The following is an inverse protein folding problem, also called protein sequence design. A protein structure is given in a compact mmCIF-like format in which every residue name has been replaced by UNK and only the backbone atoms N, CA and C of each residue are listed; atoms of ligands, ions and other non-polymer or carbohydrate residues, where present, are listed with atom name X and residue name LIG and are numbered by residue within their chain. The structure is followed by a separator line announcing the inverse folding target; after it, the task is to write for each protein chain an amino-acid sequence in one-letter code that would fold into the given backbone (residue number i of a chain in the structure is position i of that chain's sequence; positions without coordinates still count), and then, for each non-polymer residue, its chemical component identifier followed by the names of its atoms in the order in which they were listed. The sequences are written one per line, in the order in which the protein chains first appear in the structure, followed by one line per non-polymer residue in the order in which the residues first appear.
data_IF_628375340839
#
_entry.id   IF_628375340839
#
_cell.length_a   1.000
_cell.length_b   1.000
_cell.length_c   1.000
_cell.angle_alpha   90.00
_cell.angle_beta   90.00
_cell.angle_gamma   90.00
#
_symmetry.space_group_name_H-M   'P 1'
#
loop_
_entity.id
_entity.type
_entity.pdbx_description
1 polymer ?
#
# COMPACT_ATOMS: atom_id res chain seq x y z
N UNK A 1 -17.69 -95.47 -2.05
CA UNK A 1 -16.90 -94.41 -1.32
C UNK A 1 -17.15 -93.34 -2.16
N UNK A 2 -17.90 -92.37 -1.41
CA UNK A 2 -18.03 -91.20 -2.39
C UNK A 2 -17.30 -90.31 -1.42
N UNK A 3 -16.66 -89.32 -2.01
CA UNK A 3 -16.20 -88.17 -1.27
C UNK A 3 -16.96 -87.36 -1.96
N UNK A 4 -17.31 -85.84 -0.19
CA UNK A 4 -17.88 -84.73 -0.77
C UNK A 4 -16.82 -84.00 -0.50
N UNK A 5 -16.98 -83.34 -1.54
CA UNK A 5 -16.37 -82.00 -1.48
C UNK A 5 -16.80 -80.19 -1.31
N UNK A 6 -16.39 -80.15 0.00
CA UNK A 6 -16.79 -78.76 0.45
C UNK A 6 -16.15 -77.53 0.27
N UNK A 7 -17.09 -76.71 -0.88
CA UNK A 7 -16.60 -75.86 -1.46
C UNK A 7 -17.25 -74.73 -0.34
N UNK A 8 -15.99 -73.72 0.47
CA UNK A 8 -15.95 -72.35 1.29
C UNK A 8 -16.14 -71.62 0.39
N UNK A 9 -17.22 -70.98 0.41
CA UNK A 9 -17.08 -69.68 -0.35
C UNK A 9 -16.70 -68.07 0.25
N UNK A 10 -15.52 -67.69 0.03
CA UNK A 10 -15.03 -66.19 0.40
C UNK A 10 -15.47 -65.34 -0.16
N UNK A 11 -16.50 -64.69 0.39
CA UNK A 11 -17.13 -63.11 0.28
C UNK A 11 -16.35 -61.94 0.40
N UNK A 12 -15.44 -61.59 -0.43
CA UNK A 12 -14.68 -60.57 -0.44
C UNK A 12 -15.68 -59.43 -0.32
N UNK A 13 -15.75 -58.78 0.72
CA UNK A 13 -15.86 -57.65 1.18
C UNK A 13 -15.17 -56.15 0.79
N UNK A 14 -15.56 -55.90 -0.65
CA UNK A 14 -14.56 -54.69 -0.66
C UNK A 14 -15.65 -52.92 -0.32
N UNK A 15 -14.90 -52.72 0.37
CA UNK A 15 -15.55 -51.55 1.01
C UNK A 15 -14.93 -50.77 0.45
N UNK A 16 -15.82 -50.03 -0.24
CA UNK A 16 -15.24 -48.15 -1.14
C UNK A 16 -15.24 -47.23 0.02
N UNK A 17 -13.70 -47.51 0.69
CA UNK A 17 -13.59 -46.09 1.27
C UNK A 17 -13.28 -45.03 0.26
N UNK A 18 -14.44 -44.64 -0.12
CA UNK A 18 -14.60 -42.88 -0.58
C UNK A 18 -13.42 -42.36 0.44
N UNK A 19 -12.61 -42.16 0.92
CA UNK A 19 -11.53 -40.90 1.08
C UNK A 19 -12.21 -39.52 0.59
N UNK A 20 -13.05 -38.73 1.14
CA UNK A 20 -12.69 -37.39 0.95
C UNK A 20 -11.73 -36.47 0.71
N UNK A 21 -11.04 -36.86 -0.16
CA UNK A 21 -9.72 -35.61 -0.81
C UNK A 21 -10.01 -34.76 0.07
N UNK A 22 -9.93 -34.21 1.42
CA UNK A 22 -9.75 -32.80 1.81
C UNK A 22 -9.60 -31.66 0.42
N UNK A 23 -10.03 -31.14 -0.06
CA UNK A 23 -9.98 -29.71 -0.56
C UNK A 23 -8.91 -29.26 0.17
N UNK A 24 -7.48 -29.07 -0.79
CA UNK A 24 -6.59 -28.50 0.24
C UNK A 24 -7.15 -26.46 0.37
N UNK A 25 -6.87 -26.21 1.04
CA UNK A 25 -6.94 -24.73 1.77
C UNK A 25 -6.94 -23.64 0.76
N UNK A 26 -7.42 -22.73 0.21
CA UNK A 26 -7.29 -21.66 -0.58
C UNK A 26 -6.39 -21.00 0.08
N UNK A 27 -5.69 -20.63 -0.34
CA UNK A 27 -4.59 -19.50 0.58
C UNK A 27 -4.67 -18.16 -0.36
N UNK A 28 -5.10 -17.33 -0.07
CA UNK A 28 -5.04 -15.63 -0.35
C UNK A 28 -4.02 -15.32 -0.01
N UNK A 29 -3.36 -14.73 -0.76
CA UNK A 29 -1.83 -13.70 -1.07
C UNK A 29 -1.96 -12.66 -1.34
N UNK A 30 -1.66 -11.89 -0.02
CA UNK A 30 -1.32 -10.71 -0.08
C UNK A 30 -0.12 -9.41 0.20
N UNK A 31 0.08 -9.04 -0.68
CA UNK A 31 1.41 -8.28 -0.89
C UNK A 31 1.30 -7.19 -0.04
N UNK A 32 2.14 -6.55 0.13
CA UNK A 32 2.31 -4.93 0.75
C UNK A 32 3.92 -4.57 0.50
N UNK A 33 3.53 -3.55 -0.16
CA UNK A 33 4.78 -2.38 -1.05
C UNK A 33 5.58 -1.97 0.11
N UNK A 34 6.26 -2.46 1.02
CA UNK A 34 6.97 -1.86 2.27
C UNK A 34 7.07 -2.92 3.52
N UNK A 35 8.51 -2.79 4.20
CA UNK A 35 8.90 -3.02 5.17
C UNK A 35 8.84 -2.42 6.44
N UNK A 36 8.77 -2.39 8.04
CA UNK A 36 9.07 -1.71 8.53
C UNK A 36 10.55 -1.70 8.56
N UNK A 37 10.78 -1.14 9.78
CA UNK A 37 12.75 -1.29 10.38
C UNK A 37 13.13 -2.55 10.97
N UNK A 38 14.46 -2.69 10.07
CA UNK A 38 14.86 -3.58 10.16
C UNK A 38 14.14 -4.94 9.84
N UNK A 39 13.51 -5.12 8.48
CA UNK A 39 12.54 -5.89 7.72
C UNK A 39 11.58 -6.59 8.24
N UNK A 40 10.90 -5.64 9.20
CA UNK A 40 10.03 -6.27 10.20
C UNK A 40 8.80 -6.23 9.24
N UNK A 41 7.83 -7.44 9.44
CA UNK A 41 6.62 -8.21 8.60
C UNK A 41 5.56 -6.87 8.82
N UNK A 42 5.90 -5.79 9.04
CA UNK A 42 4.56 -5.05 9.97
C UNK A 42 5.03 -3.58 8.58
N UNK A 43 4.25 -2.24 9.12
CA UNK A 43 4.01 -1.26 8.46
C UNK A 43 3.16 -0.40 9.38
N UNK A 44 3.23 1.54 8.82
CA UNK A 44 2.87 2.23 9.30
C UNK A 44 2.00 3.31 8.56
N UNK A 45 1.34 4.26 9.02
CA UNK A 45 0.52 4.99 8.75
C UNK A 45 -0.35 5.19 7.10
N UNK A 46 -1.09 3.74 7.22
CA UNK A 46 -1.86 3.16 6.43
C UNK A 46 -3.00 2.50 7.32
N UNK A 47 -4.17 2.50 6.62
CA UNK A 47 -5.61 1.36 7.19
C UNK A 47 -5.26 -0.27 6.42
N UNK A 48 -4.66 0.36 5.81
CA UNK A 48 -3.63 -1.96 5.46
C UNK A 48 -2.69 -2.12 6.37
N UNK A 49 -1.93 -1.61 6.85
CA UNK A 49 -0.68 -1.50 7.76
C UNK A 49 -1.91 -1.99 9.17
N UNK A 50 -3.00 -1.12 9.33
CA UNK A 50 -3.96 -1.60 10.66
C UNK A 50 -4.34 -3.26 9.84
N UNK A 51 -4.80 -3.06 8.90
CA UNK A 51 -5.11 -4.30 8.80
C UNK A 51 -4.50 -5.68 9.00
N UNK A 52 -3.33 -5.24 8.50
CA UNK A 52 -2.09 -6.65 8.67
C UNK A 52 -1.86 -6.62 10.26
N UNK A 53 -1.29 -5.62 11.01
CA UNK A 53 -1.04 -5.56 12.60
C UNK A 53 -2.37 -6.21 13.33
N UNK A 54 -3.50 -6.02 13.03
CA UNK A 54 -4.45 -5.82 13.96
C UNK A 54 -5.15 -7.15 13.37
N UNK A 55 -4.40 -8.39 12.33
CA UNK A 55 -5.09 -8.83 11.76
C UNK A 55 -6.56 -9.63 11.53
N UNK A 56 -7.24 -8.03 10.56
CA UNK A 56 -8.02 -8.23 10.33
C UNK A 56 -8.54 -9.33 9.33
N UNK A 57 -8.06 -9.32 8.42
CA UNK A 57 -8.14 -10.55 7.58
C UNK A 57 -7.82 -11.95 8.10
N UNK A 58 -7.28 -12.16 8.94
CA UNK A 58 -7.16 -13.81 9.47
C UNK A 58 -8.59 -13.60 10.11
N UNK A 59 -9.00 -12.62 10.91
CA UNK A 59 -9.98 -12.65 11.88
C UNK A 59 -11.31 -12.83 11.06
N UNK A 60 -11.21 -12.08 9.58
CA UNK A 60 -12.61 -12.12 9.07
C UNK A 60 -13.10 -13.85 8.62
N UNK A 61 -11.89 -14.59 8.26
CA UNK A 61 -11.61 -15.84 7.79
C UNK A 61 -11.45 -16.99 8.75
N UNK A 62 -11.70 -16.84 10.23
CA UNK A 62 -11.59 -17.48 11.06
C UNK A 62 -12.05 -18.54 11.37
N UNK A 63 -13.26 -18.75 10.76
CA UNK A 63 -14.42 -19.47 10.84
C UNK A 63 -14.61 -20.09 9.50
N UNK A 64 -13.34 -20.51 8.63
CA UNK A 64 -13.51 -20.78 7.30
C UNK A 64 -11.51 -21.70 7.34
N UNK A 65 -11.62 -22.63 7.63
CA UNK A 65 -10.72 -24.02 8.06
C UNK A 65 -10.15 -23.82 6.68
N UNK A 66 -10.81 -23.36 5.44
CA UNK A 66 -10.33 -23.98 4.27
C UNK A 66 -10.06 -22.54 3.23
N UNK A 67 -10.01 -21.71 4.29
CA UNK A 67 -9.13 -20.72 3.85
C UNK A 67 -8.23 -19.95 4.93
N UNK A 68 -6.47 -19.54 4.10
CA UNK A 68 -6.08 -19.44 4.69
C UNK A 68 -5.17 -17.74 3.95
N UNK A 69 -4.80 -16.89 4.91
CA UNK A 69 -4.35 -15.98 4.74
C UNK A 69 -2.49 -15.63 4.67
N UNK A 70 -2.09 -15.32 4.01
CA UNK A 70 -0.78 -15.15 3.52
C UNK A 70 0.10 -13.57 3.32
N UNK A 71 0.68 -13.00 4.03
CA UNK A 71 1.44 -11.61 3.56
C UNK A 71 2.62 -11.59 3.13
N UNK A 72 3.01 -11.10 2.04
CA UNK A 72 4.26 -10.75 1.90
C UNK A 72 4.87 -9.75 1.74
N UNK A 73 5.82 -8.91 2.71
CA UNK A 73 6.09 -7.84 2.42
C UNK A 73 7.39 -7.45 1.33
N UNK A 74 7.60 -6.31 0.73
CA UNK A 74 8.50 -6.01 -0.46
C UNK A 74 9.07 -5.27 0.00
N UNK A 75 10.23 -5.37 0.23
CA UNK A 75 11.44 -4.34 0.16
C UNK A 75 11.85 -3.64 -1.27
N UNK A 76 11.79 -4.10 -2.36
CA UNK A 76 11.60 -3.44 -3.50
C UNK A 76 10.40 -2.73 -3.32
N UNK A 77 9.65 -2.49 -2.66
CA UNK A 77 8.28 -1.49 -2.68
C UNK A 77 7.33 -2.46 -4.22
N UNK A 78 6.50 -0.98 -4.48
CA UNK A 78 5.90 -0.99 -5.70
C UNK A 78 6.22 -2.34 -6.76
N UNK A 79 7.26 -2.03 -7.15
CA UNK A 79 8.05 -2.11 -8.42
C UNK A 79 7.87 -4.11 -8.34
N UNK A 80 8.39 -4.29 -7.02
CA UNK A 80 8.46 -5.96 -6.49
C UNK A 80 7.27 -6.42 -6.40
N UNK A 81 6.18 -5.54 -5.78
CA UNK A 81 4.71 -6.12 -5.96
C UNK A 81 4.18 -6.62 -7.46
N UNK A 82 4.60 -5.63 -8.52
CA UNK A 82 4.48 -5.70 -9.87
C UNK A 82 4.71 -6.89 -10.51
N UNK A 83 6.26 -7.14 -9.92
CA UNK A 83 6.48 -8.72 -10.27
C UNK A 83 5.71 -9.80 -9.58
N UNK A 84 5.43 -9.70 -8.04
CA UNK A 84 4.25 -10.74 -7.76
C UNK A 84 3.19 -10.70 -8.37
N UNK A 85 2.81 -9.72 -8.91
CA UNK A 85 1.32 -9.88 -9.78
C UNK A 85 1.73 -10.41 -11.05
N UNK A 86 2.67 -10.29 -11.67
CA UNK A 86 3.16 -10.86 -13.22
C UNK A 86 3.60 -12.27 -12.81
N UNK A 87 3.79 -12.49 -12.28
CA UNK A 87 4.64 -14.10 -11.62
C UNK A 87 2.90 -14.84 -11.20
N UNK A 88 2.22 -14.36 -10.96
CA UNK A 88 0.47 -15.01 -10.15
C UNK A 88 0.71 -15.06 -8.66
N UNK A 89 1.62 -14.32 -7.80
CA UNK A 89 2.10 -14.78 -6.89
C UNK A 89 1.50 -13.91 -5.60
N UNK A 90 0.51 -13.19 -6.20
CA UNK A 90 -0.70 -11.98 -5.46
C UNK A 90 -2.23 -12.23 -6.15
N UNK A 91 -2.51 -12.60 -4.63
CA UNK A 91 -4.09 -12.00 -5.16
C UNK A 91 -4.92 -10.49 -5.12
N UNK A 92 -4.42 -10.07 -4.00
CA UNK A 92 -4.41 -8.45 -3.28
C UNK A 92 -3.12 -8.21 -3.09
N UNK A 93 -3.12 -6.48 -3.33
CA UNK A 93 -1.75 -6.21 -2.35
C UNK A 93 -1.72 -4.37 -2.48
N UNK A 94 -1.54 -3.93 -1.35
CA UNK A 94 -1.45 -3.07 -1.04
C UNK A 94 -0.48 -2.15 -1.84
N UNK A 95 -0.12 -0.80 -2.52
CA UNK A 95 1.07 -0.42 -3.61
C UNK A 95 0.19 1.01 -3.88
N UNK A 96 1.11 1.88 -3.36
CA UNK A 96 1.30 3.48 -4.13
C UNK A 96 0.72 3.17 -5.90
N UNK A 97 0.20 4.64 -5.77
CA UNK A 97 -0.45 5.11 -6.79
C UNK A 97 1.31 5.05 -8.08
N UNK A 98 2.36 5.25 -8.35
CA UNK A 98 3.20 5.16 -9.53
C UNK A 98 3.07 3.76 -9.82
N UNK A 99 3.45 3.15 -9.17
CA UNK A 99 3.87 1.18 -9.55
C UNK A 99 2.60 1.10 -9.91
N UNK A 100 0.82 1.41 -9.12
CA UNK A 100 -0.34 0.53 -9.65
C UNK A 100 -0.26 1.18 -11.40
N UNK A 101 -0.14 2.11 -11.75
CA UNK A 101 -0.02 2.66 -12.77
C UNK A 101 0.70 1.84 -13.80
N UNK A 102 2.22 1.90 -13.30
CA UNK A 102 3.17 1.64 -14.47
C UNK A 102 2.61 -0.14 -14.40
N UNK A 103 2.49 -0.77 -13.45
CA UNK A 103 2.07 -2.46 -13.81
C UNK A 103 0.37 -2.03 -14.57
N UNK A 104 -0.24 -1.48 -14.44
CA UNK A 104 -1.40 -1.28 -15.50
C UNK A 104 -1.15 -0.66 -17.25
N UNK A 105 0.08 0.08 -16.90
CA UNK A 105 0.42 0.50 -18.65
C UNK A 105 1.22 -0.66 -18.99
N UNK A 106 1.74 -1.85 -18.24
CA UNK A 106 2.81 -2.59 -18.56
C UNK A 106 1.91 -4.02 -18.71
N UNK A 107 0.00 -4.21 -18.68
CA UNK A 107 -0.88 -4.69 -18.99
C UNK A 107 -0.93 -5.92 -18.05
N UNK A 108 -0.94 -5.27 -16.49
CA UNK A 108 -1.37 -6.11 -15.30
C UNK A 108 -2.68 -6.30 -15.22
N UNK A 109 -3.46 -7.29 -15.00
CA UNK A 109 -4.93 -7.28 -14.81
C UNK A 109 -5.22 -6.95 -13.59
N UNK A 110 -5.05 -5.89 -13.38
CA UNK A 110 -5.69 -5.41 -12.13
C UNK A 110 -6.83 -5.09 -11.91
N UNK A 111 -7.04 -4.80 -10.62
CA UNK A 111 -8.94 -3.29 -9.85
C UNK A 111 -8.06 -2.98 -9.10
N UNK A 112 -8.86 -1.82 -9.07
CA UNK A 112 -8.36 -0.51 -7.75
C UNK A 112 -9.41 -1.16 -6.94
N UNK A 113 -9.53 -1.67 -5.64
CA UNK A 113 -10.79 -1.50 -5.12
C UNK A 113 -11.13 -0.96 -3.82
N UNK A 114 -10.02 0.15 -3.24
CA UNK A 114 -10.42 0.87 -2.50
C UNK A 114 -8.97 1.61 -1.78
N UNK A 115 -9.01 2.74 -1.94
CA UNK A 115 -7.72 4.02 -0.72
C UNK A 115 -7.78 3.36 0.43
N UNK A 116 -6.22 3.33 0.65
CA UNK A 116 -5.23 3.09 1.79
C UNK A 116 -4.45 3.84 1.94
N UNK A 117 -4.26 4.70 2.94
CA UNK A 117 -2.89 5.77 3.08
C UNK A 117 -3.30 7.00 1.61
N UNK A 118 -4.34 7.43 1.58
CA UNK A 118 -4.80 8.83 0.65
C UNK A 118 -3.80 9.54 1.30
N UNK A 119 -3.36 11.00 0.17
CA UNK A 119 -2.52 12.06 0.74
C UNK A 119 -1.50 12.17 1.71
N UNK A 120 -0.59 10.62 1.76
CA UNK A 120 0.22 11.23 2.45
C UNK A 120 1.08 11.93 1.82
N UNK A 121 1.71 12.97 3.00
CA UNK A 121 3.42 13.75 2.71
C UNK A 121 4.14 13.02 2.38
N UNK A 122 4.95 14.15 1.96
CA UNK A 122 6.73 13.24 1.17
C UNK A 122 7.60 14.61 1.99
N UNK A 123 8.28 14.47 2.57
CA UNK A 123 9.65 15.24 3.74
C UNK A 123 10.70 15.09 2.64
N UNK A 124 11.54 16.28 3.04
CA UNK A 124 13.02 16.38 2.02
C UNK A 124 13.82 16.92 3.32
N UNK A 125 14.51 15.54 3.55
CA UNK A 125 15.69 15.59 4.44
C UNK A 125 17.01 16.08 3.96
N UNK A 126 18.07 17.45 4.43
CA UNK A 126 19.22 17.67 4.07
C UNK A 126 20.04 16.91 5.03
N UNK A 127 21.16 16.21 4.43
CA UNK A 127 22.76 16.33 5.47
C UNK A 127 23.88 17.22 6.55
N UNK A 128 23.36 16.97 7.58
CA UNK A 128 23.76 18.25 8.16
C UNK A 128 25.28 18.54 7.73
N UNK A 129 25.14 20.21 7.87
CA UNK A 129 26.04 20.83 7.16
C UNK A 129 26.55 21.02 5.78
N UNK A 130 25.38 20.56 5.01
CA UNK A 130 25.49 20.69 3.32
C UNK A 130 24.87 21.74 2.87
N UNK A 131 25.07 22.64 3.58
CA UNK A 131 24.35 24.25 3.34
C UNK A 131 23.32 24.05 2.57
N UNK A 132 22.35 22.97 2.14
CA UNK A 132 21.37 22.94 1.70
C UNK A 132 19.80 23.79 2.30
N UNK A 133 19.26 24.39 2.47
CA UNK A 133 18.60 25.22 2.78
C UNK A 133 16.96 25.48 2.11
N UNK A 134 16.99 24.87 0.85
CA UNK A 134 15.62 24.95 -0.23
C UNK A 134 16.23 24.09 -0.93
N UNK A 135 14.67 23.88 -1.82
CA UNK A 135 14.68 23.13 -2.85
C UNK A 135 15.62 23.25 -4.28
N UNK A 136 15.87 24.83 -4.13
CA UNK A 136 16.15 24.84 -5.31
C UNK A 136 17.92 24.66 -5.20
N UNK A 137 18.52 24.52 -3.67
CA UNK A 137 19.86 24.10 -3.22
C UNK A 137 20.08 23.14 -3.90
N UNK A 138 19.31 21.96 -4.13
CA UNK A 138 19.43 20.57 -4.65
C UNK A 138 20.36 20.54 -6.23
N UNK A 139 20.36 21.64 -6.91
CA UNK A 139 21.10 21.02 -8.63
C UNK A 139 22.12 21.01 -7.89
N UNK A 140 22.70 20.04 -8.90
CA UNK A 140 24.12 19.26 -8.53
C UNK A 140 24.56 18.12 -7.66
N UNK A 141 23.50 18.55 -6.97
CA UNK A 141 23.80 17.67 -5.48
C UNK A 141 23.23 16.26 -5.57
N UNK A 142 23.76 15.78 -4.87
CA UNK A 142 23.18 13.79 -4.96
C UNK A 142 21.97 13.50 -3.44
N UNK A 143 21.53 12.83 -4.21
CA UNK A 143 19.79 13.00 -3.87
C UNK A 143 19.38 11.22 -3.58
N UNK A 144 19.24 11.08 -2.77
CA UNK A 144 18.61 9.72 -2.56
C UNK A 144 16.61 9.63 -2.79
N UNK A 145 16.20 8.76 -3.61
CA UNK A 145 14.81 8.60 -3.63
C UNK A 145 15.07 7.02 -3.83
N UNK A 146 13.60 6.60 -3.75
CA UNK A 146 13.37 5.01 -4.56
C UNK A 146 12.65 5.11 -5.26
N UNK A 147 13.13 4.53 -6.66
CA UNK A 147 12.71 4.70 -7.94
C UNK A 147 11.33 3.91 -8.40
N UNK A 148 10.72 4.16 -8.92
CA UNK A 148 9.52 3.25 -9.60
C UNK A 148 8.09 3.22 -8.11
N UNK A 149 8.64 4.17 -6.95
CA UNK A 149 7.58 4.28 -5.68
C UNK A 149 6.82 5.31 -6.04
N UNK A 150 5.57 5.54 -5.47
CA UNK A 150 4.86 7.18 -4.98
C UNK A 150 5.44 8.03 -4.60
N UNK A 151 6.69 7.78 -3.59
CA UNK A 151 7.67 9.26 -3.05
C UNK A 151 8.62 9.33 -4.84
N UNK A 152 8.46 8.61 -5.47
CA UNK A 152 9.47 9.02 -6.89
C UNK A 152 8.86 10.30 -7.21
N UNK A 153 7.01 10.35 -7.67
CA UNK A 153 6.55 10.71 -8.64
C UNK A 153 6.37 12.24 -8.04
N UNK A 154 6.14 11.95 -6.78
CA UNK A 154 5.55 12.83 -5.63
C UNK A 154 7.00 14.01 -5.92
N UNK A 155 8.28 13.52 -5.42
CA UNK A 155 9.48 14.34 -5.52
C UNK A 155 9.92 15.12 -7.10
N UNK A 156 9.61 14.44 -8.22
CA UNK A 156 9.93 14.85 -9.35
C UNK A 156 8.67 15.86 -9.39
N UNK A 157 7.25 15.96 -8.90
CA UNK A 157 6.39 16.99 -8.71
C UNK A 157 7.21 18.10 -8.26
N UNK A 158 7.40 17.58 -7.01
CA UNK A 158 8.01 19.01 -6.30
C UNK A 158 9.26 19.48 -6.95
N UNK A 159 10.43 18.59 -7.41
CA UNK A 159 11.36 19.38 -8.35
C UNK A 159 11.00 20.22 -9.15
N UNK A 160 9.68 19.78 -10.15
CA UNK A 160 9.06 20.56 -11.10
C UNK A 160 8.81 22.06 -10.87
N UNK A 161 8.06 21.81 -9.71
CA UNK A 161 7.58 23.06 -9.22
C UNK A 161 8.07 24.39 -8.60
N UNK A 162 9.20 23.53 -8.33
CA UNK A 162 10.79 24.50 -8.11
C UNK A 162 11.76 25.03 -8.97
N UNK A 163 11.02 24.34 -10.13
CA UNK A 163 12.08 25.09 -11.86
C UNK A 163 13.31 23.69 -12.08
N UNK A 164 13.54 22.44 -11.16
CA UNK A 164 14.41 21.58 -11.51
C UNK A 164 13.81 20.32 -11.99
N UNK A 165 14.31 19.50 -12.71
CA UNK A 165 13.94 18.18 -13.47
C UNK A 165 14.92 17.08 -12.68
N UNK A 166 14.67 15.64 -12.95
CA UNK A 166 15.86 15.20 -12.11
C UNK A 166 16.78 14.88 -12.89
N UNK A 167 16.93 15.43 -13.76
CA UNK A 167 18.71 15.49 -14.44
C UNK A 167 19.56 16.54 -13.71
N UNK A 168 18.77 17.61 -13.33
CA UNK A 168 19.38 18.54 -12.21
C UNK A 168 19.87 18.14 -11.46
N UNK A 169 19.49 16.95 -10.58
CA UNK A 169 20.14 16.57 -9.17
C UNK A 169 21.02 14.90 -9.82
N UNK A 170 21.57 14.41 -9.03
CA UNK A 170 22.45 13.18 -8.72
C UNK A 170 21.38 12.05 -8.36
N UNK A 171 21.12 11.79 -8.47
CA UNK A 171 19.66 10.12 -7.89
C UNK A 171 20.50 8.92 -7.73
N UNK A 172 20.53 9.02 -6.28
CA UNK A 172 21.03 7.57 -5.78
C UNK A 172 19.64 7.06 -5.37
N UNK A 173 19.38 5.83 -5.95
CA UNK A 173 18.39 5.07 -5.97
C UNK A 173 18.33 3.97 -4.67
N UNK A 174 17.76 4.47 -3.45
CA UNK A 174 17.89 4.01 -2.37
C UNK A 174 16.96 3.82 -2.09
N UNK A 175 16.49 2.44 -0.88
CA UNK A 175 15.19 2.23 0.09
C UNK A 175 15.73 3.29 1.30
N UNK A 176 14.50 2.95 2.54
CA UNK A 176 14.16 3.85 3.66
C UNK A 176 15.78 3.28 4.16
N UNK A 177 16.05 2.21 4.55
CA UNK A 177 17.12 2.03 5.38
C UNK A 177 18.65 2.93 4.54
N UNK A 178 18.99 2.29 3.36
CA UNK A 178 19.89 2.82 2.81
C UNK A 178 19.77 4.36 2.84
N UNK A 179 18.67 5.24 2.45
CA UNK A 179 18.80 6.57 2.49
C UNK A 179 19.12 6.88 4.10
N UNK A 180 18.34 6.27 5.29
CA UNK A 180 19.35 6.66 6.74
C UNK A 180 20.54 6.54 7.20
N UNK A 181 20.83 5.38 6.34
CA UNK A 181 22.27 5.28 6.37
C UNK A 181 23.19 6.16 5.49
N UNK A 182 23.18 6.47 4.22
CA UNK A 182 23.11 7.52 3.33
C UNK A 182 23.56 9.25 4.16
N UNK A 183 22.69 9.17 4.33
CA UNK A 183 22.43 10.96 4.82
C UNK A 183 23.06 10.64 6.36
N UNK A 184 23.10 9.53 6.55
CA UNK A 184 24.04 9.72 8.24
C UNK A 184 25.88 10.00 7.85
N UNK A 185 26.32 9.02 6.88
CA UNK A 185 27.31 9.09 6.31
C UNK A 185 27.85 10.28 5.51
N UNK A 186 27.14 10.79 5.45
CA UNK A 186 26.78 11.97 4.54
C UNK A 186 27.75 11.80 2.86
N UNK A 187 27.21 10.27 2.31
CA UNK A 187 27.72 9.64 1.25
C UNK A 187 26.65 10.60 -0.03
N UNK A 188 25.70 10.95 0.70
CA UNK A 188 24.15 11.77 0.04
C UNK A 188 24.15 13.45 0.55
N UNK A 189 23.39 14.25 0.00
CA UNK A 189 23.64 15.63 0.36
C UNK A 189 22.29 15.45 0.99
N UNK A 190 20.76 14.98 0.33
CA UNK A 190 19.61 15.13 0.90
C UNK A 190 18.92 14.01 0.39
N UNK A 191 17.49 13.86 0.96
CA UNK A 191 16.78 12.96 0.30
C UNK A 191 15.78 13.29 0.69
N UNK A 192 14.16 12.18 0.41
CA UNK A 192 13.21 12.73 -0.25
C UNK A 192 12.47 11.10 0.58
N UNK A 193 11.79 11.45 1.23
CA UNK A 193 11.21 9.97 2.35
C UNK A 193 9.96 10.64 3.35
N UNK A 194 10.10 9.57 4.18
CA UNK A 194 9.14 9.49 5.12
C UNK A 194 9.05 9.78 6.67
N UNK A 195 8.43 9.06 7.19
CA UNK A 195 8.82 9.01 8.96
C UNK A 195 10.22 8.36 9.34
N UNK A 196 11.11 7.87 8.46
CA UNK A 196 12.07 7.56 8.69
C UNK A 196 13.10 8.84 8.27
N UNK A 197 12.53 9.90 7.80
CA UNK A 197 13.44 10.82 7.92
C UNK A 197 13.12 11.89 8.92
N UNK A 198 12.28 11.90 9.23
CA UNK A 198 11.29 12.70 10.84
C UNK A 198 12.40 11.98 11.71
N UNK A 199 11.96 11.40 11.80
CA UNK A 199 13.66 10.10 12.92
C UNK A 199 14.85 11.00 12.86
N UNK A 200 15.07 10.47 11.82
CA UNK A 200 16.39 11.18 11.49
C UNK A 200 16.83 12.50 12.39
N UNK A 201 15.89 13.57 11.60
CA UNK A 201 16.39 14.88 12.20
C UNK A 201 15.81 14.72 13.97
N UNK A 202 14.78 14.11 14.18
CA UNK A 202 14.87 14.06 15.75
C UNK A 202 15.84 13.83 16.63
N UNK A 203 16.88 12.96 16.46
CA UNK A 203 18.24 12.87 16.47
C UNK A 203 19.00 13.46 16.23
N UNK A 204 18.78 14.56 15.54
CA UNK A 204 19.79 15.80 15.02
C UNK A 204 20.66 15.12 13.79
N UNK A 205 20.65 13.80 13.07
CA UNK A 205 21.12 13.23 12.35
C UNK A 205 21.05 14.36 10.85
N UNK A 206 19.82 14.97 10.39
CA UNK A 206 19.60 15.64 9.24
C UNK A 206 18.81 16.62 9.77
N UNK A 207 18.40 17.68 8.80
CA UNK A 207 17.13 18.83 8.86
C UNK A 207 16.50 18.92 7.80
N UNK A 208 15.09 18.52 8.48
CA UNK A 208 14.15 18.74 7.41
C UNK A 208 14.05 20.14 7.33
N UNK A 209 14.13 20.41 5.72
CA UNK A 209 14.26 22.11 4.72
C UNK A 209 12.80 21.75 3.81
N UNK A 210 12.36 20.54 3.93
CA UNK A 210 10.52 20.79 3.39
C UNK A 210 9.60 19.62 3.34
N UNK A 211 8.56 19.85 3.28
CA UNK A 211 7.55 18.82 3.47
C UNK A 211 6.31 19.58 2.37
N UNK A 212 5.56 18.60 1.96
CA UNK A 212 4.60 18.59 1.20
C UNK A 212 3.15 19.16 1.79
N UNK A 213 3.40 18.95 3.27
CA UNK A 213 1.99 18.84 4.55
C UNK A 213 1.64 20.40 4.38
N UNK A 214 0.24 20.44 4.40
CA UNK A 214 0.29 21.98 4.14
C UNK A 214 0.45 22.83 2.87
N UNK A 215 0.80 22.35 1.95
CA UNK A 215 1.27 22.53 0.71
C UNK A 215 0.19 22.20 -0.39
N UNK A 216 0.29 22.45 -1.54
CA UNK A 216 -0.53 22.33 -3.20
C UNK A 216 -1.24 20.38 -3.05
N UNK A 217 -2.07 20.00 -2.42
CA UNK A 217 -2.44 18.58 -2.01
C UNK A 217 -2.36 17.83 -3.50
N UNK A 218 -2.00 18.45 -4.72
CA UNK A 218 -1.81 17.65 -6.03
C UNK A 218 -0.25 16.88 -5.78
N UNK A 219 0.66 17.28 -5.09
CA UNK A 219 1.93 16.66 -4.01
C UNK A 219 1.79 15.19 -3.21
N UNK A 220 0.37 15.74 -2.98
CA UNK A 220 0.07 13.99 -1.66
C UNK A 220 0.41 12.95 -2.34
N UNK A 221 0.97 11.91 -1.77
CA UNK A 221 1.02 10.47 -2.58
C UNK A 221 -0.34 9.53 -2.59
N UNK A 222 -0.36 8.69 -3.04
CA UNK A 222 -1.90 8.31 -2.80
C UNK A 222 -1.65 6.65 -3.02
N UNK A 223 -2.38 5.70 -2.08
CA UNK A 223 -1.96 4.09 -2.26
C UNK A 223 -3.16 3.65 -2.11
N UNK A 224 -3.04 2.40 -2.26
CA UNK A 224 -4.89 1.88 -2.35
C UNK A 224 -4.49 0.21 -2.28
N UNK A 225 -5.52 -0.54 -2.21
CA UNK A 225 -5.20 -1.91 -2.09
C UNK A 225 -5.86 -2.55 -3.53
N UNK A 226 -5.13 -3.07 -4.26
CA UNK A 226 -5.57 -3.55 -5.76
C UNK A 226 -5.65 -5.20 -5.80
N UNK A 227 -6.46 -5.86 -6.73
CA UNK A 227 -6.30 -7.23 -6.72
C UNK A 227 -6.19 -7.28 -8.30
N UNK A 228 -5.79 -9.28 -8.32
CA UNK A 228 -6.03 -10.07 -9.39
C UNK A 228 -7.13 -10.06 -10.01
N UNK A 229 -7.47 -9.52 -11.74
CA UNK A 229 -8.67 -9.10 -11.87
C UNK A 229 -9.13 -11.14 -12.19
N UNK A 230 -8.65 -12.08 -12.01
CA UNK A 230 -8.98 -13.44 -12.75
C UNK A 230 -8.96 -13.22 -11.03
N UNK A 231 -8.73 -13.37 -10.02
CA UNK A 231 -9.07 -14.00 -8.50
C UNK A 231 -10.47 -13.41 -7.82
N UNK A 232 -10.31 -11.99 -8.63
CA UNK A 232 -11.67 -11.11 -8.23
C UNK A 232 -12.95 -11.69 -9.33
N UNK A 233 -13.30 -11.97 -10.35
CA UNK A 233 -13.96 -13.17 -11.25
C UNK A 233 -14.26 -14.14 -10.94
N UNK A 234 -13.52 -15.12 -10.17
CA UNK A 234 -13.46 -16.37 -9.70
C UNK A 234 -14.50 -16.30 -7.99
N UNK A 235 -13.52 -15.36 -7.58
CA UNK A 235 -13.54 -15.61 -6.12
C UNK A 235 -14.35 -14.36 -5.86
N UNK A 236 -15.66 -13.87 -6.33
CA UNK A 236 -16.04 -12.11 -6.02
C UNK A 236 -16.86 -12.26 -4.34
N UNK A 237 -17.45 -13.68 -3.78
CA UNK A 237 -17.61 -13.14 -2.54
C UNK A 237 -16.65 -13.13 -1.46
N UNK A 238 -15.53 -14.09 -1.83
CA UNK A 238 -13.92 -13.84 -0.99
C UNK A 238 -13.89 -12.72 -0.75
N UNK A 239 -13.60 -12.29 -2.40
CA UNK A 239 -12.69 -10.19 -2.52
C UNK A 239 -14.14 -9.66 -1.83
N UNK A 240 -15.65 -9.71 -1.83
CA UNK A 240 -16.26 -8.99 -0.58
C UNK A 240 -16.23 -9.09 0.46
N UNK A 241 -15.61 -9.99 1.43
CA UNK A 241 -15.30 -10.36 2.61
C UNK A 241 -13.75 -9.78 2.90
N UNK A 242 -12.89 -9.77 2.15
CA UNK A 242 -11.42 -9.15 1.68
C UNK A 242 -11.74 -7.92 1.89
N UNK A 243 -12.41 -7.23 1.12
CA UNK A 243 -13.37 -5.63 1.26
C UNK A 243 -13.08 -5.20 2.65
N UNK A 244 -14.16 -5.76 2.74
CA UNK A 244 -15.05 -5.90 4.11
C UNK A 244 -13.86 -5.69 5.76
N UNK A 245 -13.07 -6.53 5.27
CA UNK A 245 -11.64 -6.36 6.56
C UNK A 245 -11.02 -5.55 6.51
N UNK A 246 -10.38 -5.05 5.09
CA UNK A 246 -9.97 -3.69 4.77
C UNK A 246 -10.59 -2.50 5.47
N UNK A 247 -11.97 -2.31 5.05
CA UNK A 247 -13.48 -1.36 5.57
C UNK A 247 -13.24 -1.37 7.09
N UNK A 248 -13.09 -2.32 7.27
CA UNK A 248 -13.48 -2.55 9.05
C UNK A 248 -12.16 -2.04 9.94
N UNK A 249 -11.05 -1.96 9.37
CA UNK A 249 -9.77 -1.98 9.89
C UNK A 249 -9.58 0.12 9.43
N UNK A 250 -9.78 0.40 8.13
CA UNK A 250 -10.12 1.80 7.71
C UNK A 250 -11.05 2.59 8.44
N UNK A 251 -12.09 2.09 9.33
CA UNK A 251 -13.08 2.54 10.02
C UNK A 251 -12.35 2.58 11.63
N UNK A 252 -11.64 1.52 12.22
CA UNK A 252 -11.06 1.87 13.17
C UNK A 252 -10.09 2.69 13.26
N UNK A 253 -9.31 2.82 12.05
CA UNK A 253 -7.76 3.81 12.06
C UNK A 253 -8.36 5.04 11.87
N UNK A 254 -9.71 5.24 11.30
CA UNK A 254 -9.99 6.73 10.74
C UNK A 254 -10.81 7.44 12.86
N UNK A 255 -11.03 6.57 13.39
CA UNK A 255 -11.38 7.01 14.78
C UNK A 255 -10.62 7.83 15.62
N UNK A 256 -10.68 8.92 15.86
CA UNK A 256 -9.88 9.58 16.81
C UNK A 256 -9.52 9.07 18.09
N UNK A 257 -10.64 8.77 18.80
CA UNK A 257 -10.85 8.05 20.04
C UNK A 257 -9.36 7.01 20.16
N UNK A 258 -9.37 6.59 18.72
CA UNK A 258 -8.41 5.08 18.30
C UNK A 258 -7.00 5.73 18.07
N UNK A 259 -6.58 6.66 18.34
CA UNK A 259 -5.68 7.61 17.91
C UNK A 259 -3.77 6.82 18.75
N UNK A 260 -3.77 6.71 19.86
CA UNK A 260 -3.16 6.13 20.76
C UNK A 260 -2.93 5.02 20.91
N UNK A 261 -4.05 4.22 20.62
CA UNK A 261 -3.62 2.64 20.33
C UNK A 261 -3.58 2.51 18.75
N UNK A 262 -3.96 3.41 17.75
CA UNK A 262 -3.93 3.26 16.40
C UNK A 262 -2.05 3.34 15.89
N UNK A 263 -1.37 4.23 17.08
CA UNK A 263 -0.33 4.50 17.12
C UNK A 263 1.00 3.08 17.65
N UNK A 264 0.25 3.00 18.45
CA UNK A 264 1.03 2.11 19.22
C UNK A 264 0.87 0.85 18.20
N UNK A 265 -0.13 0.53 17.99
CA UNK A 265 -0.15 -0.56 16.30
C UNK A 265 0.45 -0.76 15.71
N UNK A 266 0.62 0.63 15.08
CA UNK A 266 1.65 0.83 13.97
C UNK A 266 3.32 0.55 14.50
N UNK A 267 3.36 0.84 15.56
CA UNK A 267 4.54 1.00 16.17
C UNK A 267 5.22 -0.44 15.91
N UNK A 268 4.81 -1.53 15.95
CA UNK A 268 5.03 -2.86 15.22
C UNK A 268 5.93 -2.69 14.36
N UNK A 269 6.09 -1.69 13.61
CA UNK A 269 6.80 -1.41 12.59
C UNK A 269 7.92 -1.05 12.87
N UNK A 270 8.29 -0.80 13.88
CA UNK A 270 9.71 -0.28 14.47
C UNK A 270 9.67 1.47 14.47
N UNK A 271 8.73 2.45 13.89
CA UNK A 271 8.51 3.57 14.02
C UNK A 271 8.32 3.77 15.15
N UNK A 272 9.20 4.80 16.27
CA UNK A 272 8.63 5.18 17.34
C UNK A 272 7.22 5.88 17.33
N UNK A 273 6.38 5.90 18.49
CA UNK A 273 4.93 6.54 18.69
C UNK A 273 5.26 8.16 17.96
N UNK A 274 6.33 9.07 18.86
CA UNK A 274 6.11 10.23 18.68
C UNK A 274 6.80 10.98 17.30
N UNK A 275 7.39 9.91 16.34
CA UNK A 275 7.27 10.19 15.09
C UNK A 275 6.24 9.88 14.17
N UNK A 276 5.31 9.23 14.61
CA UNK A 276 4.10 8.85 14.08
C UNK A 276 3.19 10.21 14.24
N UNK A 277 3.16 10.38 15.67
CA UNK A 277 2.35 11.70 16.40
C UNK A 277 2.91 12.93 15.21
N UNK A 278 4.46 13.20 14.81
CA UNK A 278 4.60 14.60 14.20
C UNK A 278 4.07 14.06 12.43
N UNK A 279 4.12 12.65 12.03
CA UNK A 279 3.89 12.75 10.78
C UNK A 279 2.73 12.95 10.28
N UNK A 280 1.34 13.05 11.47
CA UNK A 280 0.03 12.65 11.38
C UNK A 280 -0.84 14.27 12.14
N UNK A 281 0.27 14.85 12.77
CA UNK A 281 0.16 16.10 13.21
C UNK A 281 -0.89 16.80 12.28
N UNK A 282 -1.73 18.01 12.77
CA UNK A 282 -2.67 18.77 11.85
C UNK A 282 -3.77 18.06 10.99
N UNK A 283 -3.77 16.86 11.07
CA UNK A 283 -4.25 15.46 9.85
C UNK A 283 -5.11 14.91 10.63
N UNK A 284 -6.56 15.15 10.75
CA UNK A 284 -7.79 14.05 10.67
C UNK A 284 -7.24 12.76 10.74
N UNK A 285 -7.14 11.50 11.30
CA UNK A 285 -7.18 10.22 10.91
C UNK A 285 -8.07 9.45 9.76
N UNK A 286 -9.65 10.27 9.92
CA UNK A 286 -10.36 10.09 8.35
C UNK A 286 -9.98 10.42 7.08
N UNK A 287 -9.01 11.94 7.79
CA UNK A 287 -8.81 12.08 5.92
C UNK A 287 -7.49 11.47 5.76
N UNK A 288 -6.75 10.88 6.64
CA UNK A 288 -5.80 10.16 5.67
C UNK A 288 -6.06 8.33 5.54
N UNK A 289 -6.99 8.24 6.47
CA UNK A 289 -7.35 6.47 5.85
C UNK A 289 -8.74 6.33 5.40
N UNK A 290 -9.36 7.45 4.85
CA UNK A 290 -10.71 7.06 4.39
C UNK A 290 -10.03 6.09 3.24
N UNK A 291 -11.05 4.90 2.94
CA UNK A 291 -10.93 3.92 1.91
C UNK A 291 -11.66 4.36 0.32
N UNK A 292 -12.26 5.75 0.79
CA UNK A 292 -13.03 6.42 -0.81
C UNK A 292 -12.33 6.36 -2.09
N UNK A 293 -12.96 5.81 -2.91
CA UNK A 293 -12.87 6.48 -4.37
C UNK A 293 -13.62 7.22 -5.13
N UNK A 294 -13.52 8.45 -4.55
CA UNK A 294 -13.96 10.24 -4.61
C UNK A 294 -13.18 10.56 -5.75
N UNK A 295 -14.00 11.27 -6.31
CA UNK A 295 -13.47 11.96 -7.51
C UNK A 295 -12.15 12.51 -7.71
N UNK A 296 -12.24 13.13 -6.42
CA UNK A 296 -9.88 13.73 -6.42
C UNK A 296 -9.33 12.79 -6.30
N UNK A 297 -9.60 11.71 -5.27
CA UNK A 297 -8.75 10.37 -5.80
C UNK A 297 -8.45 9.98 -7.02
N UNK A 298 -9.82 9.91 -8.11
CA UNK A 298 -9.73 9.37 -9.72
C UNK A 298 -9.32 10.61 -10.01
N UNK A 299 -9.34 12.02 -9.77
CA UNK A 299 -8.75 12.87 -10.84
C UNK A 299 -7.08 12.70 -10.72
N UNK A 300 -6.59 12.36 -9.29
CA UNK A 300 -5.20 12.63 -8.92
C UNK A 300 -4.64 11.22 -9.92
N UNK A 301 -5.56 10.47 -9.51
CA UNK A 301 -4.76 9.31 -10.35
C UNK A 301 -4.34 9.63 -12.26
N UNK A 302 -5.49 10.20 -13.07
CA UNK A 302 -5.90 10.44 -13.67
C UNK A 302 -4.33 11.49 -14.53
N UNK A 303 -4.27 12.51 -12.87
CA UNK A 303 -3.27 13.34 -13.13
C UNK A 303 -1.81 12.95 -13.13
N UNK A 304 -1.50 11.87 -12.32
CA UNK A 304 -0.36 11.25 -12.46
C UNK A 304 -0.19 10.30 -13.12
N UNK A 305 -0.75 9.85 -13.78
CA UNK A 305 -0.20 9.11 -15.70
C UNK A 305 -0.17 9.51 -16.78
N UNK A 306 -0.90 10.63 -16.63
CA UNK A 306 -0.58 11.57 -17.40
C UNK A 306 1.17 12.29 -17.45
N UNK A 307 1.37 12.88 -16.12
CA UNK A 307 2.56 13.51 -15.79
C UNK A 307 3.42 12.18 -15.62
N UNK A 308 3.35 11.29 -15.13
CA UNK A 308 4.61 10.05 -14.93
C UNK A 308 5.00 9.82 -16.17
N UNK A 309 4.12 10.26 -17.39
CA UNK A 309 4.65 9.88 -19.14
C UNK A 309 5.23 10.96 -19.17
N UNK A 310 4.75 12.10 -19.38
CA UNK A 310 5.70 13.53 -19.28
C UNK A 310 6.98 13.68 -18.55
N UNK A 311 7.30 12.76 -17.31
CA UNK A 311 8.08 12.78 -16.51
C UNK A 311 9.22 11.67 -17.43
N UNK A 312 8.62 10.84 -18.11
CA UNK A 312 9.50 9.34 -18.05
C UNK A 312 9.62 8.25 -17.66
N UNK A 313 8.76 8.63 -16.46
CA UNK A 313 8.94 6.97 -15.29
C UNK A 313 7.71 6.35 -15.79
N UNK A 314 6.57 6.52 -16.59
CA UNK A 314 5.69 5.58 -17.38
C UNK A 314 5.96 5.72 -18.96
N UNK A 315 6.19 4.72 -19.44
CA UNK A 315 6.76 4.28 -20.83
C UNK A 315 4.95 4.65 -22.12
N UNK A 316 4.45 4.05 -21.63
CA UNK A 316 2.98 3.59 -22.36
C UNK A 316 1.68 4.59 -21.89
N UNK A 317 0.71 4.20 -22.47
CA UNK A 317 -0.44 5.27 -22.29
C UNK A 317 -1.12 4.61 -20.84
N UNK A 318 -1.46 4.91 -20.11
CA UNK A 318 -2.51 3.54 -18.65
C UNK A 318 -3.56 4.19 -19.19
N UNK A 319 -4.94 3.00 -19.30
CA UNK A 319 -5.87 2.67 -19.70
C UNK A 319 -6.56 2.77 -18.06
N UNK A 320 -7.01 3.88 -17.93
CA UNK A 320 -7.83 3.74 -16.15
C UNK A 320 -9.13 3.32 -16.31
N UNK A 321 -9.98 3.13 -17.42
CA UNK A 321 -11.43 2.78 -17.74
C UNK A 321 -11.36 1.70 -17.01
N UNK A 322 -12.52 1.28 -16.17
CA UNK A 322 -12.90 0.17 -15.46
C UNK A 322 -11.81 -0.57 -14.54
N UNK A 323 -10.87 0.61 -14.33
CA UNK A 323 -10.12 -0.44 -13.27
C UNK A 323 -10.13 -0.04 -12.04
N UNK A 324 -11.01 1.30 -11.55
CA UNK A 324 -11.68 1.31 -10.44
C UNK A 324 -12.56 0.09 -10.17
N UNK A 325 -12.75 -0.40 -9.21
CA UNK A 325 -13.90 -1.78 -9.09
C UNK A 325 -14.89 -1.18 -7.72
N UNK A 326 -16.02 0.14 -7.89
CA UNK A 326 -16.02 0.44 -6.55
C UNK A 326 -17.15 -0.13 -5.79
N UNK A 327 -17.77 -1.02 -6.43
CA UNK A 327 -18.63 -2.15 -6.37
C UNK A 327 -18.52 -2.36 -5.09
N UNK A 328 -17.76 -3.19 -4.87
CA UNK A 328 -17.15 -4.14 -3.67
C UNK A 328 -16.91 -3.19 -2.25
N UNK A 329 -16.52 -1.87 -2.26
CA UNK A 329 -16.39 -0.98 -1.18
C UNK A 329 -17.92 -0.14 -1.34
N UNK A 330 -18.58 -0.37 -2.20
CA UNK A 330 -20.06 0.87 -1.36
C UNK A 330 -20.87 -0.08 -1.35
N UNK A 331 -20.68 -1.92 -1.30
CA UNK A 331 -21.50 -2.59 -0.36
C UNK A 331 -20.71 -3.07 1.10
N UNK A 332 -19.94 -2.82 0.90
CA UNK A 332 -19.05 -2.74 2.73
C UNK A 332 -19.56 -1.14 3.45
N UNK A 333 -19.39 -0.48 3.11
CA UNK A 333 -19.64 0.74 3.47
C UNK A 333 -21.40 1.07 3.85
N UNK A 334 -22.02 0.36 3.06
CA UNK A 334 -23.44 -0.21 3.35
C UNK A 334 -23.54 -0.81 4.16
N UNK A 335 -23.29 -2.39 4.24
CA UNK A 335 -23.60 -2.87 5.20
C UNK A 335 -22.91 -2.64 6.31
N UNK A 336 -22.10 -2.22 6.46
CA UNK A 336 -21.15 -2.22 7.75
C UNK A 336 -21.69 -0.19 8.19
N UNK A 337 -23.03 -0.13 7.92
CA UNK A 337 -23.63 0.97 8.36
C UNK A 337 -22.76 2.36 8.63
N UNK A 338 -21.76 2.41 7.65
CA UNK A 338 -20.88 3.63 7.51
C UNK A 338 -21.14 4.43 6.55
N UNK A 339 -22.04 4.79 5.36
CA UNK A 339 -22.67 5.47 4.80
C UNK A 339 -22.25 7.14 5.31
N UNK A 340 -21.54 7.90 5.42
CA UNK A 340 -21.15 9.33 5.35
C UNK A 340 -20.51 9.21 6.41
N UNK A 341 -19.89 8.02 6.94
CA UNK A 341 -18.59 8.53 7.76
C UNK A 341 -17.16 8.89 7.39
N UNK A 342 -17.01 8.47 6.00
CA UNK A 342 -15.79 9.71 5.61
C UNK A 342 -16.34 10.70 4.68
N UNK A 343 -15.72 11.93 4.81
CA UNK A 343 -15.96 13.00 3.54
C UNK A 343 -15.35 12.61 2.41
N UNK A 344 -16.25 12.30 1.57
CA UNK A 344 -15.71 12.69 0.03
C UNK A 344 -15.55 13.73 -0.56
N UNK A 345 -14.70 13.93 -1.67
CA UNK A 345 -14.33 15.15 -2.12
C UNK A 345 -14.46 15.46 -3.33
N UNK A 346 -14.49 16.34 -4.60
CA UNK A 346 -14.91 16.46 -6.25
C UNK A 346 -13.34 16.84 -6.46
N UNK A 347 -13.36 16.64 -7.42
CA UNK A 347 -12.10 16.53 -8.58
C UNK A 347 -11.13 18.07 -7.92
N UNK A 348 -11.85 19.18 -7.89
CA UNK A 348 -11.22 20.29 -6.94
C UNK A 348 -10.62 20.36 -5.87
N UNK A 349 -10.79 19.13 -5.31
CA UNK A 349 -10.48 19.19 -3.88
C UNK A 349 -11.15 19.77 -2.90
N UNK A 350 -12.95 20.28 -2.97
CA UNK A 350 -13.78 20.50 -1.80
C UNK A 350 -14.92 19.44 -1.53
N UNK A 351 -14.81 19.17 -0.69
CA UNK A 351 -16.02 18.55 -0.01
C UNK A 351 -17.15 18.49 -0.95
N UNK A 352 -17.47 17.52 -1.09
CA UNK A 352 -19.01 17.36 -1.19
C UNK A 352 -19.84 17.52 -0.08
N UNK A 353 -21.00 17.91 -0.40
CA UNK A 353 -22.00 18.47 0.61
C UNK A 353 -22.35 16.92 0.74
N UNK A 354 -23.13 17.04 2.39
CA UNK A 354 -23.30 15.64 2.61
C UNK A 354 -24.47 15.27 2.81
#
# INVERSE_FOLDING_TARGET
MKLASLAAGIALALGLFTGALAEEPLVIHVGYAAIGVDNRPYSEGTSAATARAGEYLEKEFANDPNIKIEWTFFKGAGPAVNEGFANDQLDFAYQGDLPSLIGRATGLKTRYLLASGARKPLYLAAAKASGITRIEDLKGRKIALQRGTNGHLAAIKVLAAHGLNERDVQVVNLDSAGTVAALTSKDIDAAFGDTQLINLAAKGAADIIYTTKGDDPRFGRNAGVIGRQAFIEAHPEITQRVVDAFVKAAKWSSDEQNRPALFELWHKSGTPVPILEEYFSNDTLAYRNSPLIDDLLVSQYKEQAVKGKAFGLIRRDVDLNGWFEPKYLNSAIERLGLKNFWQSYGADGKPHAS
#
